data_IF_249303976741
#
_entry.id   IF_249303976741
#
_cell.length_a   1.000
_cell.length_b   1.000
_cell.length_c   1.000
_cell.angle_alpha   90.00
_cell.angle_beta   90.00
_cell.angle_gamma   90.00
#
_symmetry.space_group_name_H-M   'P 1'
#
loop_
_entity.id
_entity.type
_entity.pdbx_description
1 polymer ?
#
# COMPACT_ATOMS: atom_id res chain seq x y z
N UNK A 1 24.18 16.80 11.15
CA UNK A 1 22.62 16.41 10.80
C UNK A 1 22.37 15.49 10.00
N UNK A 2 22.32 14.35 10.22
CA UNK A 2 22.02 12.80 9.68
C UNK A 2 20.68 13.55 8.98
N UNK A 3 20.12 14.12 8.18
CA UNK A 3 18.82 13.97 7.49
C UNK A 3 17.89 12.47 7.01
N UNK A 4 17.11 12.29 8.00
CA UNK A 4 16.54 10.97 7.70
C UNK A 4 16.01 11.04 5.59
N UNK A 5 16.03 12.12 5.09
CA UNK A 5 15.69 12.33 3.68
C UNK A 5 15.73 11.02 2.58
N UNK A 6 16.81 10.31 3.00
CA UNK A 6 17.49 9.38 1.61
C UNK A 6 17.03 8.03 2.10
N UNK A 7 16.09 8.37 3.63
CA UNK A 7 15.39 6.48 4.06
C UNK A 7 14.64 6.77 4.23
N UNK A 8 13.26 7.49 3.51
CA UNK A 8 11.77 7.26 3.64
C UNK A 8 11.21 6.63 2.64
N UNK A 9 11.34 4.78 2.78
CA UNK A 9 11.19 4.29 1.52
C UNK A 9 9.46 4.14 1.47
N UNK A 10 8.78 4.30 2.32
CA UNK A 10 7.04 3.82 2.33
C UNK A 10 6.39 5.03 3.49
N UNK A 11 5.14 5.24 3.36
CA UNK A 11 4.32 5.73 3.98
C UNK A 11 2.89 4.64 4.56
N UNK A 12 2.62 4.31 5.22
CA UNK A 12 1.17 3.46 5.34
C UNK A 12 0.18 4.29 6.07
N UNK A 13 -0.18 3.70 5.22
CA UNK A 13 -2.50 4.15 5.90
C UNK A 13 -3.10 3.19 6.44
N UNK A 14 -3.39 3.29 7.53
CA UNK A 14 -4.37 1.96 7.89
C UNK A 14 -6.11 2.38 7.89
N UNK A 15 -6.61 1.45 7.19
CA UNK A 15 -7.93 1.48 7.09
C UNK A 15 -8.69 0.37 7.37
N UNK A 16 -10.06 -0.04 7.59
CA UNK A 16 -10.47 -0.98 7.61
C UNK A 16 -11.63 -1.40 6.80
N UNK A 17 -12.01 -2.27 5.93
CA UNK A 17 -13.47 -2.94 5.26
C UNK A 17 -13.58 -3.85 5.33
N UNK A 18 -14.98 -4.09 5.60
CA UNK A 18 -15.58 -5.40 6.48
C UNK A 18 -15.18 -5.79 7.64
N UNK A 19 -14.81 -5.41 8.31
CA UNK A 19 -13.44 -5.52 9.48
C UNK A 19 -12.09 -6.16 9.20
N UNK A 20 -11.88 -6.30 8.01
CA UNK A 20 -10.61 -6.68 7.42
C UNK A 20 -9.11 -5.51 6.75
N UNK A 21 -8.69 -5.38 7.78
CA UNK A 21 -7.48 -4.49 7.38
C UNK A 21 -7.28 -4.25 5.96
N UNK A 22 -6.99 -2.95 5.46
CA UNK A 22 -6.58 -2.56 4.53
C UNK A 22 -5.38 -1.23 4.50
N UNK A 23 -4.25 -1.99 3.94
CA UNK A 23 -3.08 -0.67 3.88
C UNK A 23 -2.85 0.25 2.47
N UNK A 24 -2.70 1.26 2.99
CA UNK A 24 -2.58 2.25 1.36
C UNK A 24 -1.26 2.64 1.50
N UNK A 25 -0.15 2.30 0.79
CA UNK A 25 0.86 2.59 0.84
C UNK A 25 1.56 3.28 -0.46
N UNK A 26 1.87 4.20 0.27
CA UNK A 26 2.85 5.57 -0.49
C UNK A 26 4.06 5.14 -0.62
N UNK A 27 4.60 4.76 -2.20
CA UNK A 27 5.72 5.12 -2.48
C UNK A 27 6.83 6.23 -2.77
N UNK A 28 7.54 6.95 -1.95
CA UNK A 28 8.06 8.13 -2.24
C UNK A 28 8.67 8.22 -2.92
N UNK A 29 9.66 7.16 -3.99
CA UNK A 29 10.44 7.56 -5.01
C UNK A 29 9.61 7.43 -6.62
N UNK A 30 8.41 6.46 -7.04
CA UNK A 30 7.07 6.80 -7.69
C UNK A 30 6.31 7.98 -7.77
N UNK A 31 5.92 8.39 -6.19
CA UNK A 31 5.28 8.97 -5.29
C UNK A 31 3.56 8.61 -6.32
N UNK A 32 3.98 7.45 -6.30
CA UNK A 32 2.64 6.76 -6.33
C UNK A 32 1.81 5.93 -4.73
N UNK A 33 0.31 5.39 -4.84
CA UNK A 33 -0.44 4.67 -3.89
C UNK A 33 -0.33 3.45 -4.72
N UNK A 34 -0.04 2.22 -3.95
CA UNK A 34 -1.00 1.15 -3.52
C UNK A 34 -2.13 0.52 -2.74
N UNK A 35 -2.91 0.02 -2.72
CA UNK A 35 -3.73 -0.74 -1.55
C UNK A 35 -2.63 -2.54 -1.16
N UNK A 36 -2.77 -3.02 -0.12
CA UNK A 36 -2.14 -3.81 0.45
C UNK A 36 -3.32 -4.40 1.24
N UNK A 37 -4.11 -5.50 1.07
CA UNK A 37 -5.10 -6.27 1.87
C UNK A 37 -4.33 -7.84 2.16
N UNK A 38 -3.73 -7.88 3.39
CA UNK A 38 -3.39 -9.14 4.09
C UNK A 38 -5.04 -10.25 3.77
N UNK A 39 -4.29 -11.40 3.46
CA UNK A 39 -5.56 -12.07 3.98
C UNK A 39 -5.13 -13.70 4.64
N UNK A 40 -5.00 -13.36 6.19
CA UNK A 40 -4.65 -14.56 6.60
C UNK A 40 -2.84 -14.30 7.02
N UNK A 41 -2.75 -15.49 6.99
CA UNK A 41 -1.26 -15.56 7.58
C UNK A 41 -0.10 -15.58 6.14
N UNK A 42 0.47 -14.51 6.27
CA UNK A 42 1.40 -14.43 5.13
C UNK A 42 0.81 -13.94 3.65
N UNK A 43 -0.47 -13.78 3.64
CA UNK A 43 -1.15 -13.92 1.89
C UNK A 43 -2.08 -12.86 2.05
N UNK A 44 -1.69 -12.42 0.84
CA UNK A 44 -2.83 -10.86 0.39
C UNK A 44 -3.69 -11.40 -0.27
N UNK A 45 -4.82 -10.36 -0.48
CA UNK A 45 -5.89 -10.54 -1.34
C UNK A 45 -5.19 -9.69 -2.48
N UNK A 46 -4.99 -10.06 -3.83
CA UNK A 46 -4.64 -10.06 -4.61
C UNK A 46 -6.25 -9.24 -5.50
N UNK A 47 -6.91 -9.99 -5.59
CA UNK A 47 -8.03 -9.29 -6.28
C UNK A 47 -8.89 -8.18 -5.80
N UNK A 48 -8.89 -7.91 -4.08
CA UNK A 48 -9.40 -6.92 -3.57
C UNK A 48 -8.23 -5.40 -4.12
N UNK A 49 -7.53 -6.09 -4.04
CA UNK A 49 -5.89 -4.72 -3.90
C UNK A 49 -6.38 -4.03 -5.19
N UNK A 50 -6.43 -5.14 -6.35
CA UNK A 50 -6.89 -4.64 -7.93
C UNK A 50 -8.06 -3.47 -7.79
N UNK A 51 -9.06 -4.66 -7.19
CA UNK A 51 -10.63 -3.57 -6.98
C UNK A 51 -10.08 -2.25 -6.73
N UNK A 52 -9.85 -1.79 -5.20
CA UNK A 52 -9.68 -0.99 -4.68
C UNK A 52 -8.74 0.58 -5.65
N UNK A 53 -7.41 -0.39 -6.22
CA UNK A 53 -6.77 0.14 -6.93
C UNK A 53 -7.69 1.10 -8.43
N UNK A 54 -8.49 0.43 -8.90
CA UNK A 54 -9.16 0.82 -9.85
C UNK A 54 -10.39 1.85 -9.77
N UNK A 55 -10.74 1.49 -8.48
CA UNK A 55 -11.68 2.50 -7.93
C UNK A 55 -10.91 3.59 -7.69
N UNK A 56 -9.66 3.56 -6.98
CA UNK A 56 -9.07 4.82 -6.59
C UNK A 56 -8.23 6.23 -7.24
N UNK A 57 -7.78 5.17 -8.52
CA UNK A 57 -7.38 5.85 -9.35
C UNK A 57 -7.98 6.90 -10.09
N UNK A 58 -9.20 7.06 -9.94
CA UNK A 58 -10.08 8.53 -9.88
C UNK A 58 -9.60 9.72 -9.72
N UNK A 59 -8.95 9.21 -8.18
CA UNK A 59 -8.91 10.27 -7.19
C UNK A 59 -7.17 10.73 -6.88
N UNK A 60 -6.62 9.35 -6.80
CA UNK A 60 -5.22 8.95 -6.48
C UNK A 60 -4.44 8.63 -7.77
N UNK A 61 -2.90 8.80 -7.33
CA UNK A 61 -1.96 8.57 -8.20
C UNK A 61 -1.39 6.78 -8.19
N UNK A 62 -2.20 6.20 -8.61
CA UNK A 62 -2.40 4.61 -8.27
C UNK A 62 -0.98 4.25 -9.05
N UNK A 63 -0.21 3.37 -8.51
CA UNK A 63 1.19 2.54 -8.71
C UNK A 63 0.50 1.64 -10.18
N UNK A 64 1.28 2.06 -11.41
CA UNK A 64 0.47 1.11 -12.65
C UNK A 64 1.32 -0.39 -12.52
N UNK A 65 2.54 -0.39 -12.01
CA UNK A 65 3.11 -1.54 -11.89
C UNK A 65 3.45 -2.23 -10.94
N UNK A 66 2.77 -3.79 -10.95
CA UNK A 66 2.33 -4.54 -9.71
C UNK A 66 3.33 -5.44 -8.83
N UNK A 67 4.81 -5.49 -9.67
CA UNK A 67 6.01 -5.74 -9.51
C UNK A 67 6.45 -4.94 -8.38
N UNK A 68 5.67 -3.12 -8.40
CA UNK A 68 6.34 -2.44 -7.32
C UNK A 68 5.20 -2.75 -6.21
N UNK A 69 4.01 -3.56 -5.82
CA UNK A 69 3.81 -3.48 -5.04
C UNK A 69 4.17 -4.58 -3.89
N UNK A 70 4.74 -4.02 -3.02
CA UNK A 70 5.84 -4.68 -2.18
C UNK A 70 4.49 -5.26 -1.21
N UNK A 71 4.27 -6.39 -0.82
CA UNK A 71 3.87 -7.00 0.42
C UNK A 71 4.55 -6.53 1.80
N UNK A 72 3.99 -5.35 3.33
CA UNK A 72 4.14 -5.09 3.72
C UNK A 72 4.17 -6.02 5.14
N UNK A 73 4.46 -6.60 5.72
CA UNK A 73 4.23 -7.59 6.62
C UNK A 73 5.29 -7.01 7.95
N UNK A 74 4.41 -7.37 9.01
CA UNK A 74 4.25 -6.95 10.55
C UNK A 74 4.76 -5.04 10.74
N UNK A 75 4.33 -4.35 9.97
CA UNK A 75 4.42 -2.95 10.24
C UNK A 75 3.39 -3.11 11.43
N UNK A 76 4.29 -1.87 12.41
CA UNK A 76 3.49 -1.92 13.48
C UNK A 76 2.87 -0.18 13.24
N UNK A 77 1.34 -0.25 12.76
CA UNK A 77 0.65 0.95 12.31
C UNK A 77 -0.38 0.83 14.14
#
# INVERSE_FOLDING_TARGET
MRGLGDCLLAAVFPFQLNGRPVYWIYGYKEATFYPFVPDGDHRRDNAEEIRLAAVAKEDLPVEPDLDRWYALWGVPV
#
